data_IF_839122729429
#
_entry.id   IF_839122729429
#
_cell.length_a   1.000
_cell.length_b   1.000
_cell.length_c   1.000
_cell.angle_alpha   90.00
_cell.angle_beta   90.00
_cell.angle_gamma   90.00
#
_symmetry.space_group_name_H-M   'P 1'
#
loop_
_entity.id
_entity.type
_entity.pdbx_description
1 polymer ?
#
# COMPACT_ATOMS: atom_id res chain seq x y z
N UNK A 1 0.28 17.22 -17.92
CA UNK A 1 1.35 16.22 -18.24
C UNK A 1 0.67 15.00 -18.27
N UNK A 2 1.00 14.22 -19.24
CA UNK A 2 -0.12 12.76 -19.07
C UNK A 2 0.55 11.57 -18.21
N UNK A 3 -0.24 11.40 -16.89
CA UNK A 3 -0.21 10.47 -15.94
C UNK A 3 -0.89 8.64 -16.31
N UNK A 4 -0.66 8.49 -17.46
CA UNK A 4 -1.69 7.06 -18.47
C UNK A 4 -1.11 6.49 -18.47
N UNK A 5 -0.03 5.70 -18.41
CA UNK A 5 0.40 4.47 -18.80
C UNK A 5 0.96 3.38 -17.55
N UNK A 6 0.28 3.04 -16.85
CA UNK A 6 1.12 1.93 -15.16
C UNK A 6 -0.40 0.45 -15.50
N UNK A 7 -1.64 0.80 -16.44
CA UNK A 7 -2.09 -0.53 -16.23
C UNK A 7 -2.32 -1.11 -17.94
N UNK A 8 -1.02 -1.26 -18.41
CA UNK A 8 -1.28 -2.40 -19.74
C UNK A 8 -0.69 -3.82 -19.18
N UNK A 9 -1.36 -4.60 -18.43
CA UNK A 9 -1.37 -6.02 -18.79
C UNK A 9 -0.88 -6.50 -19.93
N UNK A 10 0.25 -6.59 -20.43
CA UNK A 10 0.56 -7.72 -21.79
C UNK A 10 0.47 -9.34 -21.15
N UNK A 11 -0.48 -9.85 -21.19
CA UNK A 11 -0.79 -11.67 -21.39
C UNK A 11 0.18 -11.94 -22.44
N UNK A 12 1.51 -11.55 -22.34
CA UNK A 12 2.07 -12.58 -23.56
C UNK A 12 2.59 -14.04 -23.27
N UNK A 13 1.77 -14.92 -23.68
CA UNK A 13 1.96 -16.29 -24.00
C UNK A 13 3.20 -16.46 -24.45
N UNK A 14 4.31 -17.20 -24.06
CA UNK A 14 5.67 -17.50 -25.10
C UNK A 14 6.15 -18.99 -24.56
N UNK A 15 5.95 -19.48 -25.35
CA UNK A 15 6.27 -21.39 -26.08
C UNK A 15 7.31 -20.78 -26.61
N UNK A 16 8.45 -21.05 -25.61
CA UNK A 16 10.01 -21.40 -26.49
C UNK A 16 10.36 -22.86 -25.85
N UNK A 17 10.38 -23.85 -27.03
CA UNK A 17 11.18 -25.33 -26.47
C UNK A 17 12.18 -24.95 -26.97
N UNK A 18 13.70 -24.54 -26.36
CA UNK A 18 14.71 -24.69 -26.07
C UNK A 18 15.54 -26.06 -25.59
N UNK A 19 16.20 -26.61 -27.04
CA UNK A 19 17.12 -27.95 -26.39
C UNK A 19 18.49 -27.16 -26.09
N UNK A 20 19.08 -27.76 -24.71
CA UNK A 20 20.29 -27.08 -24.42
C UNK A 20 21.32 -28.94 -24.04
N UNK A 21 22.01 -28.88 -25.05
CA UNK A 21 22.78 -29.92 -24.94
C UNK A 21 23.94 -29.55 -23.66
N UNK A 22 24.70 -30.57 -22.70
CA UNK A 22 25.16 -30.67 -21.26
C UNK A 22 26.51 -30.41 -21.92
N UNK A 23 27.36 -29.34 -21.81
CA UNK A 23 28.63 -29.39 -21.64
C UNK A 23 29.42 -29.00 -20.02
N UNK A 24 30.14 -30.36 -19.31
CA UNK A 24 30.26 -30.01 -17.97
C UNK A 24 31.33 -29.01 -17.62
N UNK A 25 30.92 -28.37 -16.87
CA UNK A 25 31.42 -27.97 -16.42
C UNK A 25 31.23 -27.90 -14.48
N UNK A 26 32.10 -28.07 -13.58
CA UNK A 26 32.07 -27.57 -12.40
C UNK A 26 31.11 -26.26 -11.65
N UNK A 27 30.15 -26.86 -11.29
CA UNK A 27 29.21 -25.42 -11.01
C UNK A 27 30.84 -24.63 -9.79
N UNK A 28 30.47 -23.38 -10.34
CA UNK A 28 30.70 -22.23 -8.83
C UNK A 28 29.58 -21.98 -8.87
N UNK A 29 29.65 -21.72 -7.09
CA UNK A 29 28.45 -21.31 -6.77
C UNK A 29 28.02 -20.16 -7.50
N UNK A 30 26.70 -20.69 -7.73
CA UNK A 30 26.05 -19.49 -8.53
C UNK A 30 25.23 -18.56 -7.51
N UNK A 31 25.67 -17.21 -7.84
CA UNK A 31 25.51 -16.29 -7.18
C UNK A 31 24.00 -16.37 -7.39
N UNK A 32 23.13 -16.46 -6.32
CA UNK A 32 21.46 -17.00 -5.92
C UNK A 32 20.51 -15.32 -6.14
N UNK A 33 20.52 -15.46 -7.58
CA UNK A 33 19.70 -13.97 -8.41
C UNK A 33 18.65 -13.72 -7.28
N UNK A 34 18.10 -12.84 -6.27
CA UNK A 34 17.18 -12.54 -5.91
C UNK A 34 16.15 -12.86 -6.61
N UNK A 35 14.69 -13.76 -5.97
CA UNK A 35 13.57 -13.76 -7.24
C UNK A 35 12.81 -12.51 -6.44
N UNK A 36 12.29 -11.44 -7.23
CA UNK A 36 11.64 -10.56 -6.72
C UNK A 36 10.55 -10.43 -6.55
N UNK A 37 9.44 -11.47 -7.08
CA UNK A 37 8.22 -11.60 -6.50
C UNK A 37 8.70 -12.23 -4.80
N UNK A 38 9.28 -12.86 -4.65
CA UNK A 38 9.40 -13.59 -3.20
C UNK A 38 10.28 -12.98 -2.11
N UNK A 39 11.34 -11.83 -2.66
CA UNK A 39 11.78 -11.25 -1.96
C UNK A 39 10.75 -9.72 -1.33
N UNK A 40 10.09 -9.58 -2.00
CA UNK A 40 8.93 -8.74 -1.33
C UNK A 40 7.85 -9.35 -0.35
N UNK A 41 7.08 -11.00 -0.75
CA UNK A 41 6.75 -11.39 0.24
C UNK A 41 7.83 -11.80 1.64
N UNK A 42 8.93 -11.76 1.47
CA UNK A 42 9.84 -12.24 2.87
C UNK A 42 9.74 -10.82 3.43
N UNK A 43 9.41 -9.62 2.84
CA UNK A 43 9.92 -8.11 3.55
C UNK A 43 9.03 -8.00 4.07
N UNK A 44 7.40 -8.29 3.43
CA UNK A 44 6.00 -8.49 4.18
C UNK A 44 5.93 -8.85 5.22
N UNK A 45 6.76 -10.45 5.52
CA UNK A 45 6.58 -11.08 6.65
C UNK A 45 7.43 -10.99 7.17
N UNK A 46 8.80 -10.37 7.13
CA UNK A 46 9.75 -9.74 7.88
C UNK A 46 9.33 -8.51 9.42
N UNK A 47 8.68 -7.70 8.12
CA UNK A 47 7.82 -6.38 8.58
C UNK A 47 7.03 -6.84 9.88
N UNK A 48 5.90 -7.91 9.36
CA UNK A 48 4.73 -8.21 9.82
C UNK A 48 5.27 -9.06 11.24
N UNK A 49 6.23 -9.62 10.99
CA UNK A 49 7.04 -10.37 12.56
C UNK A 49 7.79 -9.57 13.67
N UNK A 50 8.62 -8.44 12.67
CA UNK A 50 9.03 -7.69 13.47
C UNK A 50 7.73 -6.69 14.38
N UNK A 51 7.32 -5.61 13.83
CA UNK A 51 6.19 -5.40 14.41
C UNK A 51 5.43 -5.64 15.49
N UNK A 52 4.52 -6.88 14.86
CA UNK A 52 3.49 -7.86 15.88
C UNK A 52 4.73 -8.49 17.32
N UNK A 53 6.21 -8.54 17.16
CA UNK A 53 6.60 -8.80 18.49
C UNK A 53 6.69 -7.53 19.34
N UNK A 54 6.51 -6.53 18.50
CA UNK A 54 7.12 -4.94 19.71
C UNK A 54 5.21 -4.47 19.80
N UNK A 55 4.47 -4.56 19.32
CA UNK A 55 3.00 -4.53 19.35
C UNK A 55 2.07 -5.73 19.18
N UNK A 56 1.09 -6.61 19.30
CA UNK A 56 1.20 -8.18 18.87
C UNK A 56 -0.55 -7.68 18.05
N UNK A 57 -0.93 -6.72 18.74
CA UNK A 57 -2.18 -6.22 17.71
C UNK A 57 -2.08 -5.17 16.62
N UNK A 58 -0.59 -4.66 16.18
CA UNK A 58 -0.34 -4.35 14.90
C UNK A 58 -0.90 -4.60 13.35
N UNK A 59 -1.46 -3.81 12.58
CA UNK A 59 -2.43 -3.91 11.41
C UNK A 59 -1.24 -4.12 10.79
N UNK A 60 -1.07 -4.90 9.16
CA UNK A 60 -0.74 -4.55 8.25
C UNK A 60 -1.76 -4.69 7.06
N UNK A 61 -1.96 -3.78 5.97
CA UNK A 61 -2.42 -3.65 5.00
C UNK A 61 -1.16 -3.15 3.77
N UNK A 62 -1.64 -4.55 2.67
CA UNK A 62 -0.82 -3.99 1.46
C UNK A 62 -1.16 -3.38 0.76
N UNK A 63 -1.06 -2.99 0.06
CA UNK A 63 -1.37 -2.14 -1.46
C UNK A 63 -0.05 -2.15 -2.59
N UNK A 64 -0.95 -3.23 -3.68
CA UNK A 64 -0.56 -2.94 -5.03
C UNK A 64 0.20 -4.75 -5.12
N UNK A 65 -0.40 -5.37 -3.91
CA UNK A 65 -0.18 -7.10 -3.70
C UNK A 65 -0.55 -7.87 -4.33
N UNK A 66 -1.86 -7.66 -5.31
CA UNK A 66 -2.51 -8.45 -6.34
C UNK A 66 -1.61 -9.52 -7.32
N UNK A 67 -0.95 -9.43 -7.64
CA UNK A 67 0.21 -10.21 -8.54
C UNK A 67 0.71 -10.85 -7.61
N UNK A 68 0.90 -10.89 -6.26
CA UNK A 68 2.00 -11.45 -5.59
C UNK A 68 1.24 -12.30 -4.89
N UNK A 69 -0.09 -12.57 -4.94
CA UNK A 69 -1.13 -13.24 -5.11
C UNK A 69 -0.96 -14.76 -5.57
N UNK A 70 -0.75 -14.16 -7.44
CA UNK A 70 -0.29 -15.30 -8.20
C UNK A 70 0.70 -16.43 -7.95
N UNK A 71 0.06 -17.87 -8.53
CA UNK A 71 0.88 -18.66 -7.68
C UNK A 71 1.85 -19.24 -9.33
N UNK A 72 2.80 -18.97 -9.24
CA UNK A 72 3.82 -18.59 -10.99
C UNK A 72 4.61 -19.73 -10.61
N UNK A 73 6.14 -19.62 -11.59
CA UNK A 73 7.76 -20.53 -11.69
C UNK A 73 8.07 -19.77 -10.52
N UNK A 74 7.85 -18.41 -9.98
CA UNK A 74 8.72 -17.41 -9.11
C UNK A 74 7.83 -17.26 -7.91
N UNK A 75 7.01 -17.62 -7.96
CA UNK A 75 5.75 -16.99 -6.86
C UNK A 75 5.26 -18.19 -6.01
N UNK A 76 5.37 -19.22 -4.98
CA UNK A 76 4.94 -20.39 -4.96
C UNK A 76 4.33 -20.33 -4.32
N UNK A 77 3.26 -21.55 -4.00
CA UNK A 77 1.99 -21.32 -3.06
C UNK A 77 2.40 -21.39 -1.42
N UNK A 78 3.14 -21.52 -1.09
CA UNK A 78 3.85 -21.21 0.13
C UNK A 78 4.08 -20.07 -0.08
N UNK A 79 4.85 -19.13 -0.89
CA UNK A 79 4.77 -17.87 -0.57
C UNK A 79 4.09 -17.13 -0.70
N UNK A 80 3.07 -17.54 -1.39
CA UNK A 80 1.84 -16.65 -1.34
C UNK A 80 0.88 -16.94 0.02
N UNK A 81 0.85 -18.33 0.60
CA UNK A 81 0.34 -18.53 1.99
C UNK A 81 0.91 -17.51 2.99
N UNK A 82 2.40 -17.52 2.91
CA UNK A 82 3.30 -16.04 3.74
C UNK A 82 2.96 -15.03 3.58
N UNK A 83 2.94 -14.42 2.24
CA UNK A 83 2.03 -13.14 1.87
C UNK A 83 0.86 -13.20 2.92
N UNK A 84 -0.26 -13.96 2.45
CA UNK A 84 -1.81 -13.82 3.03
C UNK A 84 -1.55 -13.65 4.44
N UNK A 85 -1.03 -14.61 5.58
CA UNK A 85 -0.04 -14.88 6.89
C UNK A 85 0.23 -13.51 7.26
N UNK A 86 1.06 -12.74 6.66
CA UNK A 86 1.94 -11.54 7.24
C UNK A 86 0.83 -10.10 6.77
N UNK A 87 0.05 -10.23 6.30
CA UNK A 87 -1.23 -9.06 6.19
C UNK A 87 -1.76 -9.59 6.31
N UNK A 88 -2.69 -8.41 7.07
CA UNK A 88 -4.29 -8.58 7.97
C UNK A 88 -5.26 -7.47 6.94
N UNK A 89 -4.54 -6.95 5.68
CA UNK A 89 -5.65 -6.80 4.77
C UNK A 89 -5.06 -6.21 3.55
N UNK A 90 -5.31 -6.15 2.49
CA UNK A 90 -5.17 -5.82 0.88
C UNK A 90 -5.93 -5.18 0.15
N UNK A 91 -5.18 -4.14 -0.11
CA UNK A 91 -5.49 -3.27 -1.02
C UNK A 91 -5.34 -2.71 -2.69
N UNK A 92 -5.82 -2.65 -3.71
CA UNK A 92 -6.08 -2.39 -4.48
C UNK A 92 -6.76 -1.17 -5.41
N UNK A 93 -5.92 -0.39 -5.93
CA UNK A 93 -6.30 1.22 -6.76
C UNK A 93 -6.69 0.42 -7.86
N UNK A 94 -7.34 1.44 -8.39
CA UNK A 94 -8.44 1.32 -9.83
C UNK A 94 -8.46 0.16 -9.89
N UNK A 95 -9.83 -0.53 -9.12
CA UNK A 95 -10.07 -2.12 -9.01
C UNK A 95 -11.63 -2.38 -10.09
N UNK A 96 -12.63 -1.22 -9.33
CA UNK A 96 -13.52 -1.08 -10.52
C UNK A 96 -13.65 -0.19 -11.54
N UNK A 97 -12.56 1.13 -11.87
CA UNK A 97 -12.60 2.01 -12.38
C UNK A 97 -11.33 2.31 -13.02
N UNK A 98 -11.03 2.42 -14.14
CA UNK A 98 -9.75 3.39 -14.65
C UNK A 98 -9.88 4.84 -14.14
N UNK A 99 -8.92 5.58 -13.66
CA UNK A 99 -9.18 6.97 -14.06
C UNK A 99 -7.93 7.29 -15.52
N UNK A 100 -8.97 7.77 -16.87
CA UNK A 100 -8.51 8.11 -17.94
C UNK A 100 -8.12 9.78 -17.87
N UNK A 101 -7.57 10.30 -18.04
CA UNK A 101 -7.15 11.67 -17.77
C UNK A 101 -8.74 12.55 -17.15
N UNK A 102 -8.82 12.14 -15.93
CA UNK A 102 -10.03 12.50 -15.26
C UNK A 102 -11.21 12.06 -15.47
N UNK A 103 -11.64 10.90 -16.68
CA UNK A 103 -12.49 10.35 -16.75
C UNK A 103 -12.46 8.95 -15.98
N UNK A 104 -13.68 8.42 -15.67
CA UNK A 104 -13.89 7.26 -14.91
C UNK A 104 -14.37 6.19 -16.15
N UNK A 105 -13.57 5.44 -16.65
CA UNK A 105 -13.96 4.88 -17.33
C UNK A 105 -13.69 3.02 -16.69
N UNK A 106 -14.59 2.22 -16.58
CA UNK A 106 -15.06 0.93 -15.96
C UNK A 106 -13.68 0.08 -16.37
N UNK A 107 -13.62 -0.67 -15.37
CA UNK A 107 -12.30 -1.43 -15.80
C UNK A 107 -12.34 -2.58 -16.61
N UNK A 108 -11.17 -2.75 -17.64
CA UNK A 108 -11.27 -3.84 -18.47
C UNK A 108 -11.76 -5.46 -18.12
N UNK A 109 -12.90 -5.85 -18.48
CA UNK A 109 -13.41 -7.41 -17.87
C UNK A 109 -12.29 -8.40 -17.49
N UNK A 110 -11.38 -8.82 -18.53
CA UNK A 110 -10.38 -9.50 -18.20
C UNK A 110 -9.40 -9.09 -16.84
N UNK A 111 -9.14 -8.27 -16.58
CA UNK A 111 -8.33 -7.36 -15.23
C UNK A 111 -9.27 -7.49 -13.85
N UNK A 112 -11.17 -7.29 -14.15
CA UNK A 112 -11.95 -7.47 -13.47
C UNK A 112 -11.59 -8.76 -12.81
N UNK A 113 -11.83 -9.97 -13.38
CA UNK A 113 -11.75 -10.97 -13.18
C UNK A 113 -10.33 -11.53 -12.76
N UNK A 114 -9.54 -11.30 -13.27
CA UNK A 114 -8.43 -11.33 -12.49
C UNK A 114 -8.02 -11.26 -10.99
N UNK A 115 -7.84 -9.70 -11.12
CA UNK A 115 -8.33 -9.12 -9.86
C UNK A 115 -9.20 -9.54 -8.89
N UNK A 116 -10.54 -10.07 -9.44
CA UNK A 116 -11.42 -10.64 -8.17
C UNK A 116 -10.56 -12.07 -7.12
N UNK A 117 -10.16 -12.71 -9.15
CA UNK A 117 -9.31 -13.82 -8.64
C UNK A 117 -8.23 -14.05 -7.51
N UNK A 118 -8.04 -13.10 -7.87
CA UNK A 118 -6.30 -13.07 -6.63
C UNK A 118 -7.32 -12.46 -5.21
N UNK A 119 -7.97 -11.78 -4.95
CA UNK A 119 -8.87 -11.25 -3.87
C UNK A 119 -9.48 -12.20 -2.94
N UNK A 120 -9.82 -13.33 -3.96
CA UNK A 120 -10.28 -14.46 -3.14
C UNK A 120 -10.06 -14.97 -2.51
N UNK A 121 -8.42 -14.93 -2.30
CA UNK A 121 -7.32 -15.84 -1.27
C UNK A 121 -7.31 -15.26 -0.44
N UNK A 122 -7.27 -13.96 0.11
CA UNK A 122 -7.41 -13.24 1.28
C UNK A 122 -8.57 -13.47 1.88
N UNK A 123 -9.43 -13.02 1.13
CA UNK A 123 -10.87 -12.87 1.98
C UNK A 123 -11.51 -14.38 2.50
N UNK A 124 -11.10 -15.50 1.79
CA UNK A 124 -11.37 -16.58 1.89
C UNK A 124 -10.24 -16.98 3.87
N UNK A 125 -9.40 -16.43 3.55
CA UNK A 125 -8.58 -16.46 4.57
C UNK A 125 -8.82 -15.31 5.77
N UNK A 126 -9.57 -14.70 5.41
CA UNK A 126 -10.25 -13.84 6.29
C UNK A 126 -9.72 -12.57 6.88
N UNK A 127 -9.15 -12.43 5.76
CA UNK A 127 -8.45 -10.66 5.54
C UNK A 127 -9.61 -9.39 5.17
N UNK A 128 -9.45 -8.65 5.16
CA UNK A 128 -9.75 -7.54 4.99
C UNK A 128 -9.43 -7.53 2.94
N UNK A 129 -10.59 -7.26 2.62
CA UNK A 129 -10.04 -6.54 1.01
C UNK A 129 -10.81 -5.04 0.96
N UNK A 130 -9.89 -3.98 0.36
CA UNK A 130 -9.88 -2.97 0.26
C UNK A 130 -9.42 -2.22 -1.07
N UNK A 131 -10.34 -1.78 -1.75
CA UNK A 131 -10.56 -1.01 -2.80
C UNK A 131 -10.42 0.64 -3.20
N UNK A 132 -10.02 1.24 -3.97
CA UNK A 132 -9.51 2.18 -4.04
C UNK A 132 -9.44 2.75 -5.44
N UNK A 133 -10.83 3.45 -6.13
CA UNK A 133 -10.75 4.14 -6.97
C UNK A 133 -11.00 5.51 -7.29
N UNK A 134 -10.40 6.13 -8.65
CA UNK A 134 -10.30 7.23 -8.53
C UNK A 134 -11.89 7.94 -9.53
N UNK A 135 -12.25 8.77 -8.52
CA UNK A 135 -13.94 9.05 -9.19
C UNK A 135 -14.47 10.34 -8.77
N UNK A 136 -14.77 10.91 -9.91
CA UNK A 136 -15.29 12.45 -9.83
C UNK A 136 -16.83 12.61 -9.67
N UNK A 137 -17.78 11.91 -10.31
CA UNK A 137 -18.87 11.75 -9.95
C UNK A 137 -19.93 10.81 -9.54
N UNK A 138 -20.97 10.95 -8.97
CA UNK A 138 -21.78 11.29 -7.70
C UNK A 138 -22.40 9.35 -7.96
N UNK A 139 -22.83 9.44 -9.18
CA UNK A 139 -23.46 8.13 -9.76
C UNK A 139 -22.09 6.94 -10.16
N UNK A 140 -20.86 7.34 -10.46
CA UNK A 140 -19.84 6.16 -10.54
C UNK A 140 -19.82 5.77 -8.99
N UNK A 141 -19.40 6.84 -7.95
CA UNK A 141 -19.29 6.47 -6.83
C UNK A 141 -20.34 5.73 -6.18
N UNK A 142 -21.53 6.04 -6.29
CA UNK A 142 -22.86 5.14 -5.88
C UNK A 142 -22.37 3.62 -6.43
N UNK A 143 -22.11 3.28 -7.67
CA UNK A 143 -21.81 2.21 -8.46
C UNK A 143 -20.67 1.61 -7.75
N UNK A 144 -19.14 2.19 -7.76
CA UNK A 144 -18.55 1.24 -7.47
C UNK A 144 -18.54 1.05 -5.65
N UNK A 145 -18.75 1.46 -5.00
CA UNK A 145 -19.61 1.41 -4.03
C UNK A 145 -20.32 0.07 -3.79
N UNK A 146 -21.58 0.03 -4.77
CA UNK A 146 -22.32 -1.16 -5.01
C UNK A 146 -21.79 -2.25 -5.17
N UNK A 147 -20.63 -2.32 -6.16
CA UNK A 147 -19.86 -3.38 -6.21
C UNK A 147 -19.26 -4.16 -5.57
N UNK A 148 -18.51 -2.79 -5.01
CA UNK A 148 -17.50 -3.84 -3.83
C UNK A 148 -18.69 -4.34 -2.89
N UNK A 149 -19.52 -3.88 -1.78
CA UNK A 149 -20.61 -4.18 -1.03
C UNK A 149 -20.95 -5.50 -1.09
N UNK A 150 -20.98 -6.02 -2.76
CA UNK A 150 -21.69 -6.98 -3.44
C UNK A 150 -20.87 -8.51 -3.54
N UNK A 151 -19.47 -7.80 -3.27
CA UNK A 151 -17.99 -8.71 -3.30
C UNK A 151 -17.96 -8.94 -1.88
N UNK A 152 -18.41 -8.25 -0.50
CA UNK A 152 -17.86 -8.16 0.80
C UNK A 152 -16.65 -7.53 0.77
N UNK A 153 -16.13 -6.46 -0.01
CA UNK A 153 -14.85 -5.85 0.03
C UNK A 153 -15.48 -3.79 0.71
N UNK A 154 -14.81 -3.83 1.18
CA UNK A 154 -14.26 -2.45 1.76
C UNK A 154 -13.99 -1.29 0.70
N UNK A 155 -14.92 -0.21 -0.10
CA UNK A 155 -14.51 0.47 -1.31
C UNK A 155 -14.71 1.91 -0.30
N UNK A 156 -13.23 2.80 -0.94
CA UNK A 156 -13.36 4.23 -0.80
C UNK A 156 -13.47 4.47 -1.97
N UNK A 157 -13.99 6.08 -2.42
CA UNK A 157 -13.09 6.71 -3.48
C UNK A 157 -13.19 7.83 -3.52
N UNK A 158 -11.44 8.49 -4.59
CA UNK A 158 -10.76 9.96 -3.85
C UNK A 158 -11.38 10.67 -5.41
N UNK A 159 -11.65 11.78 -5.21
CA UNK A 159 -11.16 12.81 -6.43
C UNK A 159 -10.20 12.98 -7.45
N UNK A 160 -8.67 12.39 -6.67
CA UNK A 160 -7.44 12.19 -7.77
C UNK A 160 -6.85 11.50 -6.85
N UNK A 161 -5.32 11.06 -7.46
CA UNK A 161 -4.68 10.26 -6.99
C UNK A 161 -3.78 10.94 -5.86
N UNK A 162 -3.44 12.23 -5.94
CA UNK A 162 -2.91 13.00 -4.92
C UNK A 162 -3.08 12.70 -3.70
N UNK A 163 -4.43 12.36 -3.14
CA UNK A 163 -5.12 11.64 -1.97
C UNK A 163 -4.98 12.84 -0.70
N UNK A 164 -5.16 14.32 -1.41
CA UNK A 164 -5.11 15.51 -0.78
C UNK A 164 -6.02 16.45 0.21
N UNK A 165 -7.54 15.29 -0.02
CA UNK A 165 -8.79 15.92 0.71
C UNK A 165 -9.28 14.85 1.34
N UNK A 166 -9.86 15.35 2.18
CA UNK A 166 -11.21 14.40 3.12
C UNK A 166 -12.49 14.47 1.45
N UNK A 167 -13.03 13.84 1.54
CA UNK A 167 -14.05 13.72 0.96
C UNK A 167 -15.16 14.37 1.14
N UNK A 168 -16.15 15.26 -0.06
CA UNK A 168 -17.32 15.46 0.57
C UNK A 168 -18.62 15.01 0.47
N UNK A 169 -18.43 14.30 2.06
CA UNK A 169 -19.48 13.27 2.04
C UNK A 169 -21.25 13.58 2.13
N UNK A 170 -21.28 15.17 1.97
CA UNK A 170 -22.58 15.58 1.93
C UNK A 170 -23.10 15.17 0.61
N UNK A 171 -22.13 15.60 -0.79
CA UNK A 171 -22.61 15.05 -1.82
C UNK A 171 -22.46 13.60 -1.94
N UNK A 172 -21.68 12.65 -1.48
CA UNK A 172 -21.45 11.21 -1.85
C UNK A 172 -22.34 10.18 -1.04
N UNK A 173 -23.62 11.14 -0.56
CA UNK A 173 -24.66 10.00 0.24
C UNK A 173 -24.05 9.62 1.63
N UNK A 174 -23.11 10.39 2.24
CA UNK A 174 -22.83 9.95 3.66
C UNK A 174 -21.80 8.74 3.56
N UNK A 175 -20.94 8.62 4.66
CA UNK A 175 -19.74 7.55 4.83
C UNK A 175 -20.70 5.94 4.77
N UNK A 176 -20.39 5.22 3.55
CA UNK A 176 -20.78 3.61 3.94
C UNK A 176 -20.50 3.28 5.69
N UNK A 177 -21.49 2.69 5.75
CA UNK A 177 -21.30 1.95 7.01
C UNK A 177 -20.77 2.70 8.41
N UNK A 178 -20.84 4.14 8.52
CA UNK A 178 -20.98 4.94 9.55
C UNK A 178 -21.36 4.06 10.73
N UNK A 179 -20.83 4.03 11.90
CA UNK A 179 -20.84 3.42 12.86
C UNK A 179 -19.91 3.75 13.91
N UNK A 180 -20.40 3.89 15.52
CA UNK A 180 -19.60 4.30 16.86
C UNK A 180 -18.68 3.27 17.44
N UNK A 181 -19.06 1.95 16.66
CA UNK A 181 -18.15 0.49 17.27
C UNK A 181 -16.48 1.19 17.61
N UNK A 182 -15.85 0.47 18.42
CA UNK A 182 -14.70 0.25 18.53
C UNK A 182 -14.29 -0.94 17.27
N UNK A 183 -13.39 -0.26 16.63
CA UNK A 183 -12.21 -0.96 15.92
C UNK A 183 -10.96 -1.09 16.10
N UNK A 184 -11.00 -2.58 15.89
CA UNK A 184 -9.56 -2.85 16.77
C UNK A 184 -8.44 -3.74 15.56
N UNK A 185 -9.39 -4.18 14.36
CA UNK A 185 -8.26 -4.76 13.30
C UNK A 185 -9.23 -4.08 11.92
N UNK A 186 -8.17 -4.45 11.11
CA UNK A 186 -8.90 -3.81 9.65
C UNK A 186 -10.08 -4.53 9.31
N UNK A 187 -10.00 -5.89 9.44
CA UNK A 187 -11.18 -6.90 9.12
C UNK A 187 -12.68 -6.21 9.66
N UNK A 188 -12.73 -5.22 10.76
CA UNK A 188 -13.72 -5.06 11.14
C UNK A 188 -14.67 -3.54 10.80
N UNK A 189 -13.34 -3.08 10.03
CA UNK A 189 -13.62 -1.61 9.34
C UNK A 189 -14.45 -1.67 8.02
N UNK A 190 -15.78 -0.86 8.43
CA UNK A 190 -16.61 -0.87 7.41
C UNK A 190 -16.22 0.05 5.85
N UNK A 191 -15.32 0.79 6.41
CA UNK A 191 -15.08 2.49 5.33
C UNK A 191 -13.87 3.01 5.95
N UNK A 192 -13.01 3.55 5.24
CA UNK A 192 -11.84 3.77 5.78
C UNK A 192 -11.44 5.07 4.42
N UNK A 193 -10.44 5.65 5.23
CA UNK A 193 -10.05 7.22 4.66
C UNK A 193 -8.26 7.16 4.60
N UNK A 194 -7.79 7.27 2.76
CA UNK A 194 -6.80 7.63 2.54
C UNK A 194 -6.29 9.12 2.67
N UNK A 195 -5.32 9.29 3.66
CA UNK A 195 -5.05 11.34 3.04
C UNK A 195 -3.84 11.24 3.48
N UNK A 196 -2.65 11.52 2.33
CA UNK A 196 -1.55 11.57 2.54
C UNK A 196 -0.49 12.76 2.16
N UNK A 197 -1.32 13.58 1.59
CA UNK A 197 -0.93 15.00 1.12
C UNK A 197 -1.68 16.16 1.66
N UNK A 198 -1.49 16.26 2.88
CA UNK A 198 -1.73 17.50 3.67
C UNK A 198 -1.55 18.34 3.26
N UNK A 199 -1.10 19.41 2.64
CA UNK A 199 -0.61 20.56 1.67
C UNK A 199 -1.95 21.75 1.44
N UNK A 200 -2.84 20.78 1.55
CA UNK A 200 -4.68 21.72 1.53
C UNK A 200 -4.44 22.17 2.62
N UNK A 201 -4.17 21.78 3.93
CA UNK A 201 -4.74 22.26 5.04
C UNK A 201 -4.06 23.04 5.61
N UNK A 202 -4.64 24.15 6.20
CA UNK A 202 -3.85 25.67 6.58
C UNK A 202 -2.74 25.66 7.84
N UNK A 203 -2.82 24.27 8.46
CA UNK A 203 -1.89 24.26 9.77
C UNK A 203 -1.83 22.71 9.81
N UNK A 204 -1.02 22.09 10.63
CA UNK A 204 -1.36 20.50 11.46
C UNK A 204 -2.11 21.05 12.87
N UNK A 205 -2.28 21.55 12.76
CA UNK A 205 -3.73 21.39 13.99
C UNK A 205 -4.84 21.83 12.91
N UNK A 206 -5.17 22.11 12.02
CA UNK A 206 -6.39 22.24 10.85
C UNK A 206 -6.56 21.15 10.74
N UNK A 207 -4.99 20.11 9.79
CA UNK A 207 -5.26 19.17 9.31
C UNK A 207 -5.56 17.48 10.71
N UNK A 208 -4.88 17.86 12.04
CA UNK A 208 -5.39 16.82 12.72
C UNK A 208 -6.77 17.23 13.06
N UNK A 209 -7.47 18.32 13.52
CA UNK A 209 -9.10 18.69 13.95
C UNK A 209 -10.00 17.86 12.61
N UNK A 210 -9.71 18.53 11.41
CA UNK A 210 -9.98 17.82 9.96
C UNK A 210 -10.19 16.21 10.66
N UNK A 211 -9.54 15.55 10.33
CA UNK A 211 -9.61 14.17 10.51
C UNK A 211 -10.29 13.60 11.87
N UNK A 212 -9.83 14.31 12.64
CA UNK A 212 -10.45 13.83 13.86
C UNK A 212 -12.21 13.89 13.93
N UNK A 213 -12.21 15.32 12.89
CA UNK A 213 -14.05 15.24 13.01
C UNK A 213 -14.50 14.35 11.95
N UNK A 214 -13.97 13.53 11.28
CA UNK A 214 -14.60 12.31 10.22
C UNK A 214 -14.85 11.01 11.01
N UNK A 215 -16.21 10.48 10.71
CA UNK A 215 -16.26 9.33 11.51
C UNK A 215 -15.80 7.71 10.78
N UNK A 216 -14.53 7.53 9.56
CA UNK A 216 -14.29 6.81 9.36
C UNK A 216 -13.37 5.44 10.52
N UNK A 217 -14.15 4.64 9.99
CA UNK A 217 -13.46 3.37 11.26
C UNK A 217 -11.61 3.12 10.82
N UNK A 218 -11.57 3.36 9.95
CA UNK A 218 -9.88 3.24 9.82
C UNK A 218 -9.24 5.15 8.92
N UNK A 219 -8.22 5.14 9.10
CA UNK A 219 -7.72 6.24 8.22
C UNK A 219 -6.21 5.73 7.84
N UNK A 220 -5.76 6.26 7.04
CA UNK A 220 -4.38 6.00 6.59
C UNK A 220 -4.15 6.85 6.12
N UNK A 221 -2.44 7.32 6.53
CA UNK A 221 -2.62 9.36 6.75
C UNK A 221 -0.56 9.19 6.55
N UNK A 222 0.04 9.86 6.36
CA UNK A 222 1.13 9.76 6.75
C UNK A 222 1.88 10.14 8.18
N UNK A 223 3.13 9.21 8.43
CA UNK A 223 3.61 9.65 9.50
C UNK A 223 4.22 10.72 9.94
N UNK A 224 4.53 11.38 8.79
CA UNK A 224 4.89 13.31 8.75
C UNK A 224 3.65 14.06 8.39
N UNK A 225 4.04 15.24 9.39
CA UNK A 225 3.48 16.76 8.86
C UNK A 225 4.28 17.78 8.16
N UNK A 226 4.73 17.91 7.38
CA UNK A 226 5.92 19.01 6.88
C UNK A 226 6.97 17.59 7.23
N UNK A 227 8.18 18.23 7.98
CA UNK A 227 9.18 17.41 8.26
C UNK A 227 9.33 16.69 9.65
N UNK A 228 8.36 17.14 10.52
CA UNK A 228 8.00 16.40 11.72
C UNK A 228 7.06 15.52 11.66
N UNK A 229 7.16 14.21 12.50
CA UNK A 229 6.71 12.87 12.80
C UNK A 229 5.12 13.70 13.46
N UNK A 230 4.11 12.73 13.08
CA UNK A 230 2.90 12.67 14.50
C UNK A 230 3.71 12.26 16.09
N UNK A 231 2.96 12.70 16.71
CA UNK A 231 2.99 12.22 18.12
C UNK A 231 2.30 11.36 18.80
N UNK A 232 2.45 10.55 19.58
CA UNK A 232 1.26 9.82 20.32
C UNK A 232 0.04 10.66 20.43
N UNK A 233 0.48 11.71 21.37
CA UNK A 233 -0.65 12.30 21.38
C UNK A 233 -1.64 12.91 20.45
N UNK A 234 -1.05 13.05 18.89
CA UNK A 234 -1.57 13.24 17.90
C UNK A 234 -2.24 11.98 17.34
N UNK A 235 -2.01 10.79 17.68
CA UNK A 235 -2.44 9.50 17.38
C UNK A 235 -3.54 9.10 18.51
N UNK A 236 -3.19 9.25 19.46
CA UNK A 236 -4.02 8.62 20.28
C UNK A 236 -5.60 10.06 20.11
N UNK A 237 -5.36 11.00 20.05
CA UNK A 237 -6.40 11.95 19.64
C UNK A 237 -7.36 12.07 17.93
N UNK A 238 -6.66 11.22 17.12
CA UNK A 238 -7.09 10.79 15.78
C UNK A 238 -7.66 9.40 16.33
N UNK A 239 -7.25 8.30 16.85
CA UNK A 239 -8.00 6.77 17.06
C UNK A 239 -9.66 7.12 17.94
N UNK A 240 -9.98 8.34 18.32
CA UNK A 240 -11.40 8.68 18.90
C UNK A 240 -12.18 9.00 17.73
N UNK A 241 -13.02 8.66 17.18
CA UNK A 241 -14.37 9.11 16.38
C UNK A 241 -15.04 9.93 17.16
N UNK A 242 -15.48 10.80 16.27
CA UNK A 242 -16.53 11.85 17.32
C UNK A 242 -18.11 11.47 17.54
N UNK A 243 -18.59 10.10 16.88
CA UNK A 243 -20.10 10.05 17.68
C UNK A 243 -19.79 8.98 18.15
N UNK A 244 -18.35 8.65 19.16
CA UNK A 244 -17.89 7.72 19.87
C UNK A 244 -17.19 6.65 18.91
N UNK A 245 -16.84 5.78 20.23
CA UNK A 245 -16.02 4.29 19.72
C UNK A 245 -14.69 5.25 19.33
N UNK A 246 -13.47 3.50 18.81
CA UNK A 246 -12.04 3.52 18.70
C UNK A 246 -12.39 3.77 16.86
N UNK A 247 -11.33 4.31 16.36
CA UNK A 247 -11.08 4.09 14.65
C UNK A 247 -9.43 3.57 14.81
N UNK A 248 -9.19 2.49 13.83
CA UNK A 248 -7.62 2.50 13.58
C UNK A 248 -7.01 3.76 12.76
N UNK A 249 -5.51 4.01 12.95
CA UNK A 249 -4.98 5.02 12.48
C UNK A 249 -3.46 4.05 11.84
N UNK A 250 -3.06 4.26 11.03
CA UNK A 250 -2.19 2.93 10.18
C UNK A 250 -1.53 4.12 9.36
N UNK A 251 0.00 4.19 9.74
CA UNK A 251 0.47 5.15 8.74
C UNK A 251 1.18 4.64 7.53
N UNK A 252 1.57 5.49 6.77
CA UNK A 252 2.00 5.13 5.06
C UNK A 252 3.24 4.76 5.08
N UNK A 253 3.88 3.70 4.43
CA UNK A 253 4.93 3.34 4.52
C UNK A 253 5.12 2.77 3.44
N UNK A 254 6.11 3.28 2.23
CA UNK A 254 6.21 2.85 0.53
C UNK A 254 7.59 1.71 1.59
N UNK A 255 7.75 0.84 0.37
CA UNK A 255 8.48 -0.86 1.23
C UNK A 255 9.11 -0.82 -0.64
N UNK A 256 8.80 -0.21 -1.63
CA UNK A 256 9.35 -0.52 -2.93
C UNK A 256 9.80 0.48 -3.19
N UNK A 257 9.89 1.86 -3.19
CA UNK A 257 10.29 3.26 -3.06
C UNK A 257 11.13 3.90 -1.99
N UNK A 258 11.96 4.80 -1.90
CA UNK A 258 12.29 5.17 -1.60
C UNK A 258 11.93 6.78 -2.01
N UNK A 259 12.11 7.93 -1.19
CA UNK A 259 11.53 9.35 -1.62
C UNK A 259 13.01 10.35 -0.95
N UNK A 260 13.09 11.02 -2.00
CA UNK A 260 14.03 12.53 -1.39
C UNK A 260 14.05 13.59 -0.48
N UNK A 261 12.05 13.27 -0.40
CA UNK A 261 12.10 14.49 0.66
C UNK A 261 11.77 13.60 2.49
N UNK A 262 11.88 12.54 2.42
CA UNK A 262 11.87 11.45 3.60
C UNK A 262 13.30 12.02 4.51
N UNK A 263 13.33 12.00 5.81
CA UNK A 263 14.46 12.15 6.78
C UNK A 263 15.44 11.39 6.03
N UNK A 264 15.27 10.38 6.29
CA UNK A 264 16.72 8.92 5.76
C UNK A 264 16.97 9.43 4.40
N UNK A 265 16.70 10.22 3.75
CA UNK A 265 17.68 10.95 2.70
C UNK A 265 18.63 11.59 2.97
N UNK A 266 20.41 11.27 1.98
CA UNK A 266 21.19 11.44 2.43
C UNK A 266 21.55 12.62 1.57
N UNK A 267 21.42 14.01 1.21
CA UNK A 267 21.64 14.91 0.09
C UNK A 267 22.69 14.17 -1.07
N UNK A 268 23.90 13.83 -0.30
CA UNK A 268 24.44 13.39 -1.64
C UNK A 268 24.22 12.66 -2.18
N UNK A 269 23.05 11.82 -2.11
CA UNK A 269 21.83 10.89 -2.82
C UNK A 269 21.68 11.36 -4.21
N UNK A 270 21.27 12.65 -3.97
CA UNK A 270 20.70 13.73 -5.17
C UNK A 270 21.95 13.59 -6.26
N UNK A 271 23.36 13.33 -6.05
CA UNK A 271 24.24 12.73 -7.33
C UNK A 271 23.69 11.58 -7.27
N UNK A 272 24.02 10.79 -8.86
CA UNK A 272 23.90 9.72 -8.92
C UNK A 272 25.04 8.55 -8.92
N UNK A 273 26.12 9.28 -9.08
CA UNK A 273 27.83 8.90 -8.66
C UNK A 273 27.23 8.71 -6.74
N UNK A 274 27.13 9.41 -6.27
CA UNK A 274 26.81 9.02 -4.59
C UNK A 274 25.57 8.05 -4.38
N UNK A 275 24.81 7.79 -4.99
CA UNK A 275 23.48 7.10 -4.97
C UNK A 275 24.45 5.51 -4.37
N UNK A 276 23.62 4.99 -3.18
CA UNK A 276 23.91 3.79 -2.58
C UNK A 276 23.68 2.57 -3.87
N UNK A 277 23.98 1.51 -3.92
CA UNK A 277 23.46 0.32 -5.24
C UNK A 277 22.11 -0.42 -4.80
N UNK A 278 21.58 0.33 -3.70
CA UNK A 278 20.03 0.08 -3.37
C UNK A 278 19.16 0.49 -4.06
N UNK A 279 19.42 2.09 -4.52
CA UNK A 279 18.71 2.88 -5.01
C UNK A 279 18.91 2.11 -6.65
N UNK A 280 18.02 1.58 -7.16
CA UNK A 280 17.86 1.56 -8.70
C UNK A 280 17.52 2.42 -9.77
N UNK A 281 16.61 3.21 -9.87
CA UNK A 281 16.28 4.02 -10.48
C UNK A 281 15.49 5.42 -10.08
N UNK A 282 15.11 6.46 -10.73
CA UNK A 282 14.31 7.66 -10.06
C UNK A 282 13.02 6.67 -10.83
N UNK A 283 11.92 7.46 -10.31
CA UNK A 283 10.40 7.17 -10.87
C UNK A 283 9.78 8.55 -11.70
N UNK A 284 9.89 8.42 -12.72
CA UNK A 284 9.30 9.19 -13.77
C UNK A 284 7.67 9.53 -13.46
N UNK A 285 7.46 9.00 -13.24
CA UNK A 285 5.49 9.13 -12.82
C UNK A 285 5.35 9.79 -11.74
N UNK A 286 6.11 9.58 -10.32
CA UNK A 286 6.56 10.50 -9.53
C UNK A 286 8.18 10.70 -9.09
N UNK A 287 8.48 12.25 -9.09
CA UNK A 287 9.37 13.19 -8.74
C UNK A 287 9.78 13.49 -7.77
N UNK A 288 10.53 12.75 -7.56
CA UNK A 288 11.24 12.55 -5.90
C UNK A 288 11.53 11.43 -5.35
N UNK A 289 10.81 10.14 -6.22
CA UNK A 289 10.97 8.82 -5.85
C UNK A 289 11.49 8.25 -6.86
N UNK A 290 12.34 7.06 -5.28
CA UNK A 290 13.28 6.29 -6.64
C UNK A 290 13.25 4.97 -6.03
N UNK A 291 12.93 4.18 -7.20
CA UNK A 291 12.88 2.61 -6.69
C UNK A 291 13.98 1.77 -6.32
N UNK A 292 13.76 0.87 -5.51
CA UNK A 292 14.53 0.52 -4.79
C UNK A 292 14.55 -1.17 -4.48
N UNK A 293 15.99 -1.15 -4.38
CA UNK A 293 15.90 -3.30 -4.43
C UNK A 293 16.25 -3.80 -3.04
N UNK A 294 14.82 -3.88 -2.44
CA UNK A 294 13.91 -3.87 -1.23
C UNK A 294 14.81 -5.52 -0.66
N UNK A 295 15.06 -6.10 -1.04
CA UNK A 295 16.04 -7.17 -0.57
C UNK A 295 17.57 -6.40 -0.13
N UNK A 296 17.75 -5.42 -0.04
CA UNK A 296 18.90 -4.64 0.38
C UNK A 296 18.99 -4.73 1.72
N UNK A 297 20.04 -5.44 2.37
CA UNK A 297 20.23 -5.37 4.04
C UNK A 297 19.82 -3.81 4.44
N UNK A 298 20.53 -2.75 3.36
CA UNK A 298 20.49 -1.33 3.98
C UNK A 298 19.35 -0.41 3.81
N UNK A 299 18.60 -0.87 2.80
CA UNK A 299 17.26 -0.22 2.94
C UNK A 299 15.99 -0.86 3.88
N UNK A 300 16.28 -2.18 4.16
CA UNK A 300 15.71 -2.90 5.04
C UNK A 300 15.85 -2.33 6.64
N UNK A 301 17.21 -2.03 6.86
CA UNK A 301 17.42 -1.00 7.94
C UNK A 301 17.29 0.51 8.17
N UNK A 302 16.96 0.90 7.34
CA UNK A 302 15.91 2.17 7.15
C UNK A 302 14.64 1.97 6.97
N UNK A 303 14.04 0.53 6.92
CA UNK A 303 12.70 0.59 7.00
C UNK A 303 12.72 -0.01 8.64
N UNK A 304 13.24 -0.94 9.29
CA UNK A 304 12.70 -1.17 10.30
C UNK A 304 14.38 -1.79 11.22
N UNK A 305 14.22 -1.70 12.71
CA UNK A 305 15.18 -2.83 13.38
C UNK A 305 16.03 -1.87 13.58
N UNK A 306 15.85 -0.39 14.12
CA UNK A 306 16.55 0.68 14.87
C UNK A 306 15.97 1.61 15.56
N UNK A 307 16.15 2.51 16.80
CA UNK A 307 15.36 3.19 17.09
C UNK A 307 14.87 4.42 15.72
N UNK A 308 15.94 5.18 14.56
CA UNK A 308 15.53 5.99 13.81
C UNK A 308 14.91 4.95 12.14
N UNK A 309 14.50 3.82 12.30
CA UNK A 309 13.74 3.17 11.56
C UNK A 309 12.29 3.90 11.03
N UNK A 310 12.06 3.48 9.94
CA UNK A 310 10.68 4.12 10.08
C UNK A 310 9.63 3.62 10.53
N UNK A 311 9.55 2.45 10.78
CA UNK A 311 8.57 1.40 11.01
C UNK A 311 8.57 1.42 12.98
N UNK A 312 10.02 1.50 13.52
CA UNK A 312 9.98 1.97 14.81
C UNK A 312 9.43 3.26 15.27
N UNK A 313 9.57 4.37 14.39
CA UNK A 313 8.90 5.67 14.54
C UNK A 313 7.52 5.71 14.62
N UNK A 314 7.07 4.71 13.31
CA UNK A 314 5.70 4.44 13.41
C UNK A 314 5.40 3.97 14.67
N UNK A 315 5.74 2.64 15.39
CA UNK A 315 5.59 1.89 16.60
C UNK A 315 5.46 2.95 17.61
N UNK A 316 6.46 3.78 17.80
CA UNK A 316 7.20 4.52 18.57
C UNK A 316 5.57 5.76 18.66
N UNK A 317 4.99 6.04 18.00
CA UNK A 317 3.89 7.35 17.48
C UNK A 317 3.01 6.57 18.18
N UNK A 318 2.74 5.32 18.14
CA UNK A 318 1.49 4.67 18.76
C UNK A 318 0.17 4.09 17.57
N UNK A 319 0.97 4.49 16.05
CA UNK A 319 -0.16 4.00 15.20
C UNK A 319 0.06 2.83 15.65
N UNK A 320 -1.76 2.10 14.85
CA UNK A 320 -2.14 0.53 15.26
C UNK A 320 -1.64 -0.31 14.30
N UNK A 321 -0.90 0.56 13.11
CA UNK A 321 -0.65 -0.46 11.76
C UNK A 321 0.28 0.73 11.16
N UNK A 322 0.54 -0.44 9.70
CA UNK A 322 1.26 0.40 8.57
C UNK A 322 0.73 -0.14 7.48
N UNK A 323 0.29 0.84 6.69
CA UNK A 323 0.13 1.13 5.25
C UNK A 323 0.86 0.60 4.13
N UNK A 324 1.52 -0.65 3.65
CA UNK A 324 2.58 -1.05 2.87
C UNK A 324 2.11 -0.88 1.75
N UNK A 325 2.99 0.82 0.86
CA UNK A 325 2.86 1.16 -0.35
C UNK A 325 3.95 0.11 -1.46
N UNK A 326 3.29 0.55 -2.53
CA UNK A 326 4.17 0.14 -3.45
C UNK A 326 4.62 -1.88 -3.62
N UNK A 327 4.16 -2.60 -2.96
CA UNK A 327 4.45 -4.04 -2.90
C UNK A 327 4.47 -4.66 -4.38
N UNK A 328 3.87 -3.45 -5.48
CA UNK A 328 4.08 -4.33 -6.91
C UNK A 328 5.56 -3.93 -7.44
N UNK A 329 6.49 -3.03 -6.65
CA UNK A 329 7.97 -2.74 -7.09
C UNK A 329 8.81 -4.20 -7.68
N UNK A 330 7.99 -5.48 -7.51
CA UNK A 330 8.90 -6.45 -8.15
C UNK A 330 8.62 -6.45 -9.46
N UNK A 331 7.61 -5.77 -10.16
CA UNK A 331 7.33 -5.41 -11.51
C UNK A 331 9.04 -4.80 -12.49
N UNK A 332 9.08 -4.16 -11.61
CA UNK A 332 10.38 -3.58 -12.25
C UNK A 332 11.64 -4.26 -12.14
N UNK A 333 12.12 -5.45 -11.94
CA UNK A 333 12.90 -6.20 -11.76
C UNK A 333 12.68 -7.64 -12.23
N UNK A 334 11.86 -7.59 -12.75
CA UNK A 334 11.30 -8.94 -14.00
C UNK A 334 12.25 -9.16 -14.90
#
# INVERSE_FOLDING_TARGET
MNFHRFFRFLVGTFFGTGLFLSSGCTPSAEAVHPVPEQEMTRLAADLSGYAKSKSPTFQLVGNGAAGLLEVTDSQTEESVQQLVGALDGFLTESFFYLDDDGKSEPQDPGVLEYLEAMMEKPQTAGKAVWTLDYLADDETVAMDRALGRARGYVSMTAASTGLASIPDEGVMGGIPGENAADITEVRGARNFLILLNPGNFASREDYLSSLAATPYDAIVIDLYYGDAPLTSDDVARLQQKPQGGRRLVLAYMSVGEAADYRPYWQASWNDSANRPKWIASANDNWPGSYRVRYWSGDWRRILYGSEDAYLDTILAAGFDGAFLDVMDAWQTFK
#
